data_IF_292881931286
#
_entry.id   IF_292881931286
#
_cell.length_a   1.000
_cell.length_b   1.000
_cell.length_c   1.000
_cell.angle_alpha   90.00
_cell.angle_beta   90.00
_cell.angle_gamma   90.00
#
_symmetry.space_group_name_H-M   'P 1'
#
loop_
_entity.id
_entity.type
_entity.pdbx_description
1 polymer ?
#
# COMPACT_ATOMS: atom_id res chain seq x y z
N UNK A 1 -2.53 -12.06 -10.02
CA UNK A 1 -2.10 -11.52 -8.71
C UNK A 1 -2.00 -9.84 -8.37
N UNK A 2 -3.00 -10.11 -7.05
CA UNK A 2 -3.06 -10.57 -5.73
C UNK A 2 -4.50 -10.21 -4.99
N UNK A 3 -5.13 -11.54 -5.13
CA UNK A 3 -6.49 -11.70 -4.19
C UNK A 3 -6.98 -11.82 -2.95
N UNK A 4 -5.57 -12.66 -2.79
CA UNK A 4 -5.49 -13.43 -1.43
C UNK A 4 -5.62 -12.25 0.06
N UNK A 5 -4.96 -11.37 -0.08
CA UNK A 5 -4.96 -10.31 0.86
C UNK A 5 -5.94 -9.32 1.24
N UNK A 6 -6.83 -9.21 -0.17
CA UNK A 6 -8.07 -8.60 -0.32
C UNK A 6 -9.35 -9.25 0.26
N UNK A 7 -9.17 -10.91 0.51
CA UNK A 7 -10.13 -11.83 1.65
C UNK A 7 -9.77 -11.44 2.88
N UNK A 8 -8.55 -11.76 2.99
CA UNK A 8 -7.94 -11.86 4.11
C UNK A 8 -8.52 -10.65 5.33
N UNK A 9 -7.77 -9.58 4.68
CA UNK A 9 -8.66 -8.27 4.58
C UNK A 9 -9.55 -7.86 5.03
N UNK A 10 -11.15 -8.32 4.26
CA UNK A 10 -12.34 -8.22 4.28
C UNK A 10 -12.48 -9.51 5.84
N UNK A 11 -12.18 -10.34 5.64
CA UNK A 11 -12.27 -11.19 6.81
C UNK A 11 -12.10 -11.11 7.90
N UNK A 12 -11.01 -10.09 8.19
CA UNK A 12 -10.16 -9.68 9.23
C UNK A 12 -11.50 -8.77 10.17
N UNK A 13 -11.49 -7.89 9.12
CA UNK A 13 -12.77 -6.64 9.46
C UNK A 13 -14.30 -7.16 9.55
N UNK A 14 -14.31 -8.13 8.76
CA UNK A 14 -15.67 -8.90 9.42
C UNK A 14 -15.66 -9.56 10.50
N UNK A 15 -14.72 -10.28 10.87
CA UNK A 15 -14.51 -10.72 12.27
C UNK A 15 -14.60 -9.77 13.34
N UNK A 16 -13.92 -8.21 13.26
CA UNK A 16 -13.88 -7.10 13.83
C UNK A 16 -15.21 -6.57 14.15
N UNK A 17 -15.92 -7.29 13.04
CA UNK A 17 -17.27 -6.77 13.35
C UNK A 17 -18.74 -7.74 13.93
N UNK A 18 -18.19 -8.70 13.69
CA UNK A 18 -19.06 -9.79 13.94
C UNK A 18 -17.62 -11.17 14.21
N UNK A 19 -18.08 -11.39 16.29
CA UNK A 19 -16.92 -12.13 16.75
C UNK A 19 -17.67 -13.31 16.74
N UNK A 20 -18.33 -14.33 16.15
CA UNK A 20 -19.43 -15.13 16.29
C UNK A 20 -19.38 -15.43 13.77
N UNK A 21 -18.54 -14.89 13.54
CA UNK A 21 -18.83 -15.09 11.81
C UNK A 21 -18.67 -16.51 11.61
N UNK A 22 -17.69 -17.16 12.25
CA UNK A 22 -17.29 -18.98 11.98
C UNK A 22 -18.40 -19.34 12.32
N UNK A 23 -19.56 -19.28 13.59
CA UNK A 23 -20.87 -19.72 13.85
C UNK A 23 -22.20 -19.07 12.69
N UNK A 24 -21.70 -18.48 11.73
CA UNK A 24 -22.56 -17.87 10.41
C UNK A 24 -23.08 -18.80 9.72
N UNK A 25 -24.07 -19.05 9.14
CA UNK A 25 -24.52 -19.36 7.62
C UNK A 25 -24.44 -18.36 6.83
N UNK A 26 -24.16 -19.01 5.57
CA UNK A 26 -24.61 -17.86 4.21
C UNK A 26 -26.04 -17.06 4.60
N UNK A 27 -27.02 -17.90 4.63
CA UNK A 27 -28.34 -17.21 4.90
C UNK A 27 -28.50 -16.04 5.96
N UNK A 28 -27.57 -16.36 6.86
CA UNK A 28 -26.99 -15.23 8.49
C UNK A 28 -27.28 -13.77 7.63
N UNK A 29 -26.46 -13.88 6.64
CA UNK A 29 -25.62 -12.24 5.37
C UNK A 29 -26.63 -11.90 4.35
N UNK A 30 -27.75 -11.56 5.46
CA UNK A 30 -28.95 -11.42 4.49
C UNK A 30 -28.85 -9.66 4.69
N UNK A 31 -29.83 -9.26 3.95
CA UNK A 31 -29.96 -7.37 3.65
C UNK A 31 -29.42 -6.96 4.92
N UNK A 32 -29.87 -7.06 6.21
CA UNK A 32 -29.79 -6.19 7.23
C UNK A 32 -28.05 -6.24 7.72
N UNK A 33 -27.75 -7.22 7.67
CA UNK A 33 -26.44 -8.14 8.17
C UNK A 33 -25.67 -7.21 7.47
N UNK A 34 -25.65 -6.64 5.94
CA UNK A 34 -25.15 -6.05 5.29
C UNK A 34 -24.95 -4.38 5.56
N UNK A 35 -25.55 -3.90 5.80
CA UNK A 35 -26.81 -2.51 6.03
C UNK A 35 -25.14 -2.30 7.50
N UNK A 36 -25.87 -3.18 9.06
CA UNK A 36 -25.07 -3.05 10.04
C UNK A 36 -23.48 -3.53 9.53
N UNK A 37 -23.07 -3.97 9.19
CA UNK A 37 -21.57 -3.78 8.60
C UNK A 37 -21.54 -2.75 8.10
N UNK A 38 -22.19 -1.77 7.13
CA UNK A 38 -21.54 -0.65 6.39
C UNK A 38 -21.93 0.50 7.53
N UNK A 39 -22.78 0.67 8.48
CA UNK A 39 -22.53 1.32 9.13
C UNK A 39 -21.29 0.94 10.19
N UNK A 40 -21.20 0.03 10.79
CA UNK A 40 -19.84 -0.51 11.60
C UNK A 40 -18.99 0.49 10.81
N UNK A 41 -18.40 -0.21 9.87
CA UNK A 41 -17.44 0.92 8.36
C UNK A 41 -17.89 2.54 8.86
N UNK A 42 -18.90 2.69 8.49
CA UNK A 42 -18.85 4.29 8.51
C UNK A 42 -18.28 4.89 10.11
N UNK A 43 -19.38 4.04 11.33
CA UNK A 43 -18.28 4.82 12.39
C UNK A 43 -17.01 4.36 12.64
N UNK A 44 -16.15 3.63 12.12
CA UNK A 44 -14.98 3.77 12.24
C UNK A 44 -14.28 4.87 11.42
N UNK A 45 -14.68 5.15 10.32
CA UNK A 45 -14.36 6.39 9.51
C UNK A 45 -13.94 5.89 8.20
N UNK A 46 -14.30 4.77 7.88
CA UNK A 46 -14.09 4.18 6.43
C UNK A 46 -14.73 4.99 5.29
N UNK A 47 -14.18 5.10 4.48
CA UNK A 47 -14.47 6.07 3.23
C UNK A 47 -15.08 5.18 2.17
N UNK A 48 -15.79 5.72 1.41
CA UNK A 48 -16.67 5.38 0.57
C UNK A 48 -15.90 4.27 -0.46
N UNK A 49 -14.87 4.81 -0.45
CA UNK A 49 -13.89 3.68 -1.59
C UNK A 49 -13.59 2.35 -0.82
N UNK A 50 -13.01 2.81 0.29
CA UNK A 50 -12.51 1.17 1.26
C UNK A 50 -13.72 0.49 1.70
N UNK A 51 -14.82 1.09 1.70
CA UNK A 51 -16.16 0.28 2.33
C UNK A 51 -16.55 -0.27 1.22
N UNK A 52 -16.70 0.05 -0.36
CA UNK A 52 -16.67 -0.23 -1.74
C UNK A 52 -15.84 -1.48 -1.84
N UNK A 53 -14.96 -1.98 -1.49
CA UNK A 53 -13.27 -2.74 -1.72
C UNK A 53 -14.27 -3.78 -0.37
N UNK A 54 -14.57 -3.52 0.35
CA UNK A 54 -15.19 -4.59 1.49
C UNK A 54 -16.38 -5.21 0.74
N UNK A 55 -17.09 -4.52 0.30
CA UNK A 55 -17.92 -5.16 -0.49
C UNK A 55 -17.96 -5.81 -1.25
N UNK A 56 -17.00 -5.65 -2.12
CA UNK A 56 -17.04 -6.01 -3.51
C UNK A 56 -16.32 -7.70 -3.21
N UNK A 57 -15.50 -7.81 -2.07
CA UNK A 57 -15.05 -8.97 -1.45
C UNK A 57 -16.05 -9.97 -1.00
N UNK A 58 -16.95 -9.37 -0.45
CA UNK A 58 -18.01 -10.35 0.52
C UNK A 58 -18.87 -10.43 -0.64
N UNK A 59 -19.37 -9.57 -2.14
CA UNK A 59 -20.13 -9.98 -2.90
C UNK A 59 -19.50 -11.44 -3.81
N UNK A 60 -18.23 -11.37 -3.91
CA UNK A 60 -17.41 -12.25 -4.43
C UNK A 60 -17.86 -13.48 -3.53
N UNK A 61 -17.42 -13.65 -2.52
CA UNK A 61 -17.74 -14.56 -1.53
C UNK A 61 -18.86 -15.28 -1.54
N UNK A 62 -19.91 -14.35 -1.63
CA UNK A 62 -21.18 -15.00 -1.45
C UNK A 62 -21.79 -16.04 -3.43
N UNK A 63 -21.36 -14.74 -3.75
CA UNK A 63 -21.21 -15.15 -5.64
C UNK A 63 -20.94 -17.03 -5.40
N UNK A 64 -19.83 -16.76 -4.97
CA UNK A 64 -18.54 -18.51 -5.19
C UNK A 64 -19.62 -18.95 -4.17
N UNK A 65 -20.45 -19.30 -3.11
CA UNK A 65 -21.05 -19.83 -2.30
C UNK A 65 -22.82 -20.33 -2.67
N UNK A 66 -23.06 -19.76 -3.98
CA UNK A 66 -24.41 -19.39 -4.50
C UNK A 66 -23.92 -20.25 -5.47
N UNK A 67 -22.66 -20.26 -6.17
CA UNK A 67 -22.44 -21.28 -7.88
C UNK A 67 -21.93 -22.55 -7.15
N UNK A 68 -21.66 -22.96 -5.95
CA UNK A 68 -21.30 -24.48 -5.09
C UNK A 68 -22.43 -24.42 -4.77
N UNK A 69 -23.91 -24.22 -4.51
CA UNK A 69 -24.99 -24.07 -3.88
C UNK A 69 -24.71 -24.18 -2.64
N UNK A 70 -23.82 -23.98 -2.24
CA UNK A 70 -23.98 -23.71 -0.28
C UNK A 70 -24.67 -22.66 0.15
N UNK A 71 -24.79 -21.40 -0.78
CA UNK A 71 -25.11 -19.94 -0.65
C UNK A 71 -26.71 -20.05 -0.56
N UNK A 72 -27.16 -19.16 -0.32
CA UNK A 72 -28.80 -18.80 0.06
C UNK A 72 -29.39 -17.64 -1.08
N UNK A 73 -29.82 -17.89 -2.32
CA UNK A 73 -30.39 -16.88 -3.25
C UNK A 73 -31.60 -16.23 -2.75
N UNK A 74 -32.27 -16.85 -1.64
CA UNK A 74 -33.66 -16.05 -0.94
C UNK A 74 -32.74 -15.07 0.07
N UNK A 75 -31.87 -15.19 0.37
CA UNK A 75 -31.24 -14.07 1.73
C UNK A 75 -30.41 -13.35 0.88
N UNK A 76 -29.82 -13.48 -0.55
CA UNK A 76 -28.56 -13.00 -1.13
C UNK A 76 -28.77 -11.36 -1.09
N UNK A 77 -27.55 -10.48 -0.42
CA UNK A 77 -27.81 -9.17 -0.16
C UNK A 77 -27.51 -8.08 -1.19
N UNK A 78 -27.08 -8.94 -2.58
CA UNK A 78 -26.93 -7.44 -3.64
C UNK A 78 -27.84 -7.87 -4.53
N UNK A 79 -29.05 -8.56 -4.84
CA UNK A 79 -29.60 -9.00 -5.76
C UNK A 79 -30.31 -7.44 -6.06
N UNK A 80 -31.73 -7.27 -7.22
CA UNK A 80 -32.49 -6.79 -7.20
C UNK A 80 -33.14 -5.75 -6.07
N UNK A 81 -33.03 -5.08 -5.74
CA UNK A 81 -33.52 -3.95 -4.43
C UNK A 81 -32.67 -4.29 -3.40
N UNK A 82 -31.66 -4.78 -3.30
CA UNK A 82 -30.85 -5.04 -2.18
C UNK A 82 -29.32 -3.89 -2.30
N UNK A 83 -28.41 -4.33 -1.15
CA UNK A 83 -27.26 -3.44 -1.07
C UNK A 83 -26.89 -2.79 -1.88
N UNK A 84 -26.37 -1.64 -2.58
CA UNK A 84 -25.88 -1.10 -4.32
C UNK A 84 -24.54 -0.95 -3.61
N UNK A 85 -23.57 -1.43 -3.69
CA UNK A 85 -22.05 -1.06 -3.65
C UNK A 85 -21.46 -0.12 -4.68
N UNK A 86 -22.01 0.56 -5.67
CA UNK A 86 -22.08 1.50 -6.46
C UNK A 86 -21.95 2.61 -5.96
N UNK A 87 -23.00 2.43 -5.09
CA UNK A 87 -23.47 4.08 -4.26
C UNK A 87 -22.37 4.43 -3.14
N UNK A 88 -21.71 3.44 -2.92
CA UNK A 88 -20.82 3.99 -2.17
C UNK A 88 -19.20 4.47 -2.87
N UNK A 89 -19.37 4.41 -3.88
CA UNK A 89 -18.29 5.39 -4.84
C UNK A 89 -17.87 6.66 -4.48
N UNK A 90 -16.89 7.36 -3.91
CA UNK A 90 -16.55 9.08 -3.66
C UNK A 90 -15.71 9.39 -4.86
N UNK A 91 -15.84 10.48 -5.67
CA UNK A 91 -14.57 10.90 -6.40
C UNK A 91 -13.36 11.07 -5.79
N UNK A 92 -12.60 10.37 -5.88
CA UNK A 92 -10.83 10.74 -5.48
C UNK A 92 -10.22 11.62 -6.52
N UNK A 93 -10.25 12.93 -6.04
CA UNK A 93 -8.87 13.64 -7.11
C UNK A 93 -7.93 13.16 -7.64
N UNK A 94 -7.74 13.00 -8.86
CA UNK A 94 -6.70 12.01 -8.93
C UNK A 94 -5.03 12.63 -8.32
N UNK A 95 -4.36 12.01 -7.53
CA UNK A 95 -3.29 12.69 -7.59
C UNK A 95 -1.73 12.84 -8.22
N UNK A 96 -2.44 12.87 -9.47
CA UNK A 96 -0.95 13.16 -9.87
C UNK A 96 -0.47 15.03 -9.83
N UNK A 97 1.02 14.64 -9.64
CA UNK A 97 1.78 15.73 -9.66
C UNK A 97 1.91 16.52 -11.02
N UNK A 98 1.74 17.39 -11.29
CA UNK A 98 1.25 17.90 -12.83
C UNK A 98 2.76 17.62 -13.42
N UNK A 99 3.06 17.73 -14.46
CA UNK A 99 3.91 16.67 -15.25
C UNK A 99 5.21 17.89 -15.03
N UNK A 100 4.99 19.03 -15.11
CA UNK A 100 5.80 20.77 -14.49
C UNK A 100 6.63 19.81 -12.85
N UNK A 101 6.09 19.72 -12.00
CA UNK A 101 6.31 19.72 -11.00
C UNK A 101 7.57 18.06 -10.82
N UNK A 102 7.16 17.10 -11.76
CA UNK A 102 7.87 16.31 -11.88
C UNK A 102 9.62 16.23 -12.45
N UNK A 103 9.43 17.40 -13.72
CA UNK A 103 10.30 18.05 -14.32
C UNK A 103 11.27 18.57 -13.21
N UNK A 104 10.75 19.73 -12.43
CA UNK A 104 11.73 20.49 -11.41
C UNK A 104 12.24 19.36 -10.16
N UNK A 105 11.51 18.31 -9.85
CA UNK A 105 11.87 17.21 -8.94
C UNK A 105 13.41 16.77 -9.24
N UNK A 106 12.82 16.34 -10.83
CA UNK A 106 14.31 15.64 -11.61
C UNK A 106 15.27 16.32 -12.01
N UNK A 107 15.11 17.65 -12.38
CA UNK A 107 16.10 18.41 -12.28
C UNK A 107 16.88 19.07 -11.15
N UNK A 108 16.15 18.95 -9.59
CA UNK A 108 16.95 19.12 -8.47
C UNK A 108 17.33 17.50 -7.85
N UNK A 109 17.45 16.72 -8.73
CA UNK A 109 17.90 14.92 -8.18
C UNK A 109 19.07 15.02 -9.44
N UNK A 110 18.98 15.67 -10.28
CA UNK A 110 19.97 15.56 -11.44
C UNK A 110 21.41 16.43 -10.87
N UNK A 111 20.75 17.77 -10.58
CA UNK A 111 21.94 18.62 -10.11
C UNK A 111 22.32 18.25 -8.31
N UNK A 112 21.48 17.53 -7.64
CA UNK A 112 22.04 16.85 -6.27
C UNK A 112 23.19 15.73 -6.76
N UNK A 113 22.74 14.83 -7.84
CA UNK A 113 23.70 14.02 -8.30
C UNK A 113 25.35 14.26 -9.00
N UNK A 114 24.95 15.32 -9.53
CA UNK A 114 25.92 16.23 -10.30
C UNK A 114 26.94 17.06 -9.00
N UNK A 115 26.19 17.47 -8.19
CA UNK A 115 27.42 17.87 -7.10
C UNK A 115 27.25 16.31 -6.12
N UNK A 116 27.88 15.64 -6.46
CA UNK A 116 28.18 14.45 -5.51
C UNK A 116 29.82 13.65 -6.15
N UNK A 117 30.20 14.14 -7.14
CA UNK A 117 31.28 14.16 -7.14
C UNK A 117 32.33 15.16 -6.16
N UNK A 118 32.34 14.42 -4.71
CA UNK A 118 32.78 15.39 -3.51
C UNK A 118 34.19 15.26 -3.73
N UNK A 119 35.64 16.07 -3.52
CA UNK A 119 36.87 15.90 -3.97
C UNK A 119 37.68 15.15 -2.64
N UNK A 120 37.06 13.94 -2.20
CA UNK A 120 37.27 12.92 -1.06
C UNK A 120 38.76 12.27 -1.84
N UNK A 121 38.27 11.86 -3.13
CA UNK A 121 39.36 10.98 -3.81
C UNK A 121 40.25 10.93 -4.04
N UNK A 122 40.60 12.52 -4.27
CA UNK A 122 41.92 13.19 -4.62
C UNK A 122 42.65 13.93 -3.17
N UNK A 123 42.17 13.71 -2.30
CA UNK A 123 42.78 13.79 -0.74
C UNK A 123 43.62 13.19 -0.36
N UNK A 124 42.94 11.79 -0.15
CA UNK A 124 43.62 10.63 0.00
C UNK A 124 44.88 10.28 -0.97
N UNK A 125 44.15 10.22 -1.92
CA UNK A 125 45.32 9.85 -3.43
C UNK A 125 47.15 10.53 -2.39
N UNK A 126 46.38 12.33 -2.42
CA UNK A 126 47.24 13.29 -2.23
C UNK A 126 48.23 12.66 -0.81
N UNK A 127 47.19 12.19 0.23
CA UNK A 127 48.08 11.68 1.26
C UNK A 127 48.69 10.50 1.15
N UNK A 128 48.53 10.11 0.46
CA UNK A 128 48.95 8.46 0.16
C UNK A 128 50.68 8.72 -0.61
N UNK A 129 50.47 9.70 -1.04
CA UNK A 129 51.90 10.02 -2.06
C UNK A 129 52.60 10.88 -1.04
N UNK A 130 51.93 11.25 -0.38
CA UNK A 130 53.04 12.51 0.91
C UNK A 130 53.58 10.83 1.55
N UNK A 131 53.29 10.13 1.93
CA UNK A 131 53.57 9.29 2.53
C UNK A 131 54.14 8.20 2.28
N UNK A 132 54.80 7.70 0.75
CA UNK A 132 55.66 7.21 0.42
C UNK A 132 56.87 8.09 0.19
N UNK A 133 56.84 9.32 -0.44
CA UNK A 133 57.95 10.34 -0.39
C UNK A 133 58.58 10.09 0.96
N UNK A 134 57.76 10.26 1.95
CA UNK A 134 58.70 10.58 3.60
C UNK A 134 58.99 9.23 3.62
N UNK A 135 58.88 7.93 3.26
CA UNK A 135 59.29 7.34 3.67
C UNK A 135 60.81 6.37 3.16
N UNK A 136 61.18 6.92 2.24
CA UNK A 136 62.29 6.41 1.22
C UNK A 136 63.03 7.82 1.29
N UNK A 137 63.27 8.98 1.92
CA UNK A 137 64.06 10.34 1.14
C UNK A 137 64.29 10.44 2.81
N UNK A 138 65.27 10.02 3.55
CA UNK A 138 66.22 10.85 4.22
C UNK A 138 67.03 9.99 4.80
N UNK A 139 68.30 9.22 4.37
CA UNK A 139 69.48 8.04 4.74
C UNK A 139 70.36 9.34 5.05
N UNK A 140 70.50 10.44 5.60
CA UNK A 140 72.06 10.44 6.54
C UNK A 140 73.30 10.97 5.79
N UNK A 141 73.84 11.99 5.76
CA UNK A 141 75.13 12.47 5.57
C UNK A 141 75.77 13.92 5.16
N UNK A 142 75.37 14.73 6.01
CA UNK A 142 76.54 15.52 6.52
C UNK A 142 77.39 15.16 7.54
N UNK A 143 78.58 15.61 7.91
CA UNK A 143 79.59 17.03 7.41
C UNK A 143 80.71 16.91 7.27
N UNK A 144 81.49 17.61 6.75
CA UNK A 144 82.08 18.97 6.68
C UNK A 144 82.21 19.45 5.15
#
# INVERSE_FOLDING_TARGET
MGNSQTYKQTQDMLRSYDRKLDQRLFSDIDLRYVRGFDMFLQKRGCCGNTRKFYFKALRAILNRANAEGVGSVATYPFGRGGFEVSKLEEATAKRYLPAARVIETQKQHGLQSAMRIRPQAVSILLLLLRHFVHRHGDAHGRPY
#
